data_IF_339433285331
#
_entry.id   IF_339433285331
#
_cell.length_a   1.000
_cell.length_b   1.000
_cell.length_c   1.000
_cell.angle_alpha   90.00
_cell.angle_beta   90.00
_cell.angle_gamma   90.00
#
_symmetry.space_group_name_H-M   'P 1'
#
loop_
_entity.id
_entity.type
_entity.pdbx_description
1 polymer ?
#
# COMPACT_ATOMS: atom_id res chain seq x y z
N UNK A 1 -23.40 1.04 -6.32
CA UNK A 1 -22.27 0.61 -7.66
C UNK A 1 -22.94 -0.89 -8.28
N UNK A 2 -22.80 -0.71 -9.18
CA UNK A 2 -23.38 -2.30 -10.03
C UNK A 2 -22.58 -3.66 -9.91
N UNK A 3 -23.18 -4.62 -9.58
CA UNK A 3 -22.42 -5.86 -9.60
C UNK A 3 -21.41 -6.24 -10.44
N UNK A 4 -21.89 -5.87 -11.68
CA UNK A 4 -21.15 -6.78 -12.97
C UNK A 4 -19.50 -5.93 -12.74
N UNK A 5 -19.28 -4.33 -12.30
CA UNK A 5 -18.54 -3.80 -11.94
C UNK A 5 -17.58 -3.98 -11.06
N UNK A 6 -18.28 -4.24 -9.40
CA UNK A 6 -17.56 -4.54 -8.56
C UNK A 6 -16.85 -5.93 -9.00
N UNK A 7 -17.76 -6.74 -9.73
CA UNK A 7 -16.68 -8.02 -9.38
C UNK A 7 -15.61 -7.39 -10.62
N UNK A 8 -15.78 -6.91 -11.73
CA UNK A 8 -14.63 -7.08 -12.53
C UNK A 8 -13.82 -6.24 -11.75
N UNK A 9 -13.99 -5.09 -10.69
CA UNK A 9 -12.82 -4.69 -9.89
C UNK A 9 -12.28 -5.62 -8.68
N UNK A 10 -13.14 -6.84 -8.11
CA UNK A 10 -12.77 -7.74 -7.54
C UNK A 10 -11.51 -8.74 -7.94
N UNK A 11 -11.80 -8.76 -9.19
CA UNK A 11 -10.93 -9.70 -10.05
C UNK A 11 -9.53 -9.04 -10.84
N UNK A 12 -9.66 -7.58 -10.86
CA UNK A 12 -8.60 -6.83 -11.26
C UNK A 12 -7.67 -6.85 -9.97
N UNK A 13 -8.26 -6.77 -8.65
CA UNK A 13 -7.36 -6.27 -7.63
C UNK A 13 -7.05 -8.11 -6.95
N UNK A 14 -7.48 -8.98 -6.69
CA UNK A 14 -7.42 -10.30 -6.71
C UNK A 14 -5.81 -10.29 -7.38
N UNK A 15 -5.68 -10.41 -9.35
CA UNK A 15 -4.58 -10.25 -9.53
C UNK A 15 -3.62 -9.50 -9.57
N UNK A 16 -3.49 -8.03 -8.93
CA UNK A 16 -2.58 -6.84 -8.47
C UNK A 16 -2.48 -7.42 -7.46
N UNK A 17 -3.67 -7.21 -5.98
CA UNK A 17 -3.18 -7.07 -4.77
C UNK A 17 -4.13 -8.12 -4.29
N UNK A 18 -3.37 -9.06 -3.98
CA UNK A 18 -4.55 -10.20 -3.37
C UNK A 18 -4.47 -10.00 -2.06
N UNK A 19 -3.31 -9.72 -1.12
CA UNK A 19 -3.36 -9.42 0.26
C UNK A 19 -4.29 -8.49 0.60
N UNK A 20 -5.16 -7.31 0.25
CA UNK A 20 -5.99 -6.59 -0.21
C UNK A 20 -7.33 -7.20 -0.47
N UNK A 21 -7.06 -8.16 -1.77
CA UNK A 21 -8.12 -8.81 -2.35
C UNK A 21 -8.66 -9.77 -0.88
N UNK A 22 -7.94 -10.12 -0.10
CA UNK A 22 -8.77 -11.24 0.65
C UNK A 22 -8.94 -10.85 1.80
N UNK A 23 -8.05 -10.11 2.25
CA UNK A 23 -8.81 -8.88 3.73
C UNK A 23 -10.02 -8.43 3.69
N UNK A 24 -10.33 -7.89 2.21
CA UNK A 24 -11.33 -7.53 1.51
C UNK A 24 -12.93 -8.14 1.95
N UNK A 25 -12.95 -9.66 1.54
CA UNK A 25 -13.64 -10.70 1.74
C UNK A 25 -13.90 -11.23 3.54
N UNK A 26 -13.37 -10.44 4.43
CA UNK A 26 -13.63 -10.10 6.01
C UNK A 26 -14.80 -9.07 6.30
N UNK A 27 -14.76 -7.73 5.26
CA UNK A 27 -15.53 -6.87 5.28
C UNK A 27 -17.35 -7.15 5.28
N UNK A 28 -18.38 -6.77 5.86
CA UNK A 28 -19.57 -7.06 5.28
C UNK A 28 -19.83 -7.12 3.72
N UNK A 29 -20.78 -7.47 3.27
CA UNK A 29 -20.67 -8.06 1.78
C UNK A 29 -20.79 -6.30 1.16
N UNK A 30 -22.17 -5.78 1.68
CA UNK A 30 -22.12 -5.03 1.05
C UNK A 30 -21.70 -3.47 1.33
N UNK A 31 -20.23 -3.58 1.61
CA UNK A 31 -18.98 -2.95 1.55
C UNK A 31 -18.27 -3.14 1.03
N UNK A 32 -17.88 -4.05 0.38
CA UNK A 32 -16.83 -5.14 -0.45
C UNK A 32 -16.51 -4.10 -1.78
N UNK A 33 -17.72 -4.03 -2.33
CA UNK A 33 -17.23 -2.99 -3.80
C UNK A 33 -16.71 -1.57 -3.55
N UNK A 34 -16.69 -1.10 -1.81
CA UNK A 34 -16.23 0.01 -2.20
C UNK A 34 -14.84 -0.02 -1.65
N UNK A 35 -14.56 -1.07 -0.79
CA UNK A 35 -12.79 -1.59 -1.04
C UNK A 35 -12.69 -1.79 -2.29
N UNK A 36 -12.92 -2.78 -2.70
CA UNK A 36 -12.41 -2.99 -4.42
C UNK A 36 -12.20 -1.63 -5.24
N UNK A 37 -13.21 -0.38 -4.90
CA UNK A 37 -12.83 1.21 -5.68
C UNK A 37 -11.78 0.77 -5.24
N UNK A 38 -11.74 1.30 -4.00
CA UNK A 38 -10.50 2.06 -3.28
C UNK A 38 -8.85 1.24 -3.85
N UNK A 39 -9.23 -0.01 -3.62
CA UNK A 39 -7.91 -0.71 -3.67
C UNK A 39 -7.69 -0.74 -4.91
N UNK A 40 -8.52 -1.10 -5.94
CA UNK A 40 -8.21 -0.49 -7.85
C UNK A 40 -7.74 0.89 -7.96
N UNK A 41 -7.85 1.60 -7.51
CA UNK A 41 -7.92 2.98 -7.40
C UNK A 41 -6.01 2.97 -6.85
N UNK A 42 -5.60 2.38 -5.87
CA UNK A 42 -4.97 2.82 -5.48
C UNK A 42 -3.25 1.01 -6.44
N UNK A 43 -3.93 0.17 -6.65
CA UNK A 43 -2.87 -0.28 -7.60
C UNK A 43 -2.39 0.67 -9.10
N UNK A 44 -3.98 1.89 -9.43
CA UNK A 44 -3.45 1.93 -10.78
C UNK A 44 -2.50 2.93 -10.44
N UNK A 45 -2.79 3.76 -9.62
CA UNK A 45 -2.05 4.95 -8.54
C UNK A 45 -0.34 4.42 -8.68
N UNK A 46 -0.38 3.07 -8.36
CA UNK A 46 1.02 2.79 -7.69
C UNK A 46 2.15 2.26 -9.08
N UNK A 47 1.30 1.96 -9.74
CA UNK A 47 1.89 1.09 -11.00
C UNK A 47 2.69 2.07 -11.64
N UNK A 48 1.88 3.55 -11.49
CA UNK A 48 2.32 4.50 -12.72
C UNK A 48 4.18 4.57 -12.87
N UNK A 49 4.73 4.22 -11.77
CA UNK A 49 5.88 4.00 -11.83
C UNK A 49 7.09 2.76 -12.44
N UNK A 50 5.74 1.58 -12.49
CA UNK A 50 6.30 0.60 -12.85
C UNK A 50 6.56 0.38 -14.15
N UNK A 51 5.36 1.73 -15.03
CA UNK A 51 5.38 1.88 -16.51
C UNK A 51 5.98 2.56 -16.99
N UNK A 52 6.88 3.99 -16.11
CA UNK A 52 7.25 4.76 -17.10
C UNK A 52 8.54 4.73 -16.01
N UNK A 53 9.62 5.84 -16.88
CA UNK A 53 10.94 6.03 -15.98
C UNK A 53 11.10 7.51 -15.82
N UNK A 54 10.55 7.99 -17.14
CA UNK A 54 10.66 9.65 -17.49
C UNK A 54 9.69 10.07 -16.13
N UNK A 55 10.61 11.19 -15.44
CA UNK A 55 9.80 11.68 -14.34
C UNK A 55 7.83 12.68 -14.76
N UNK A 56 8.26 13.41 -15.83
CA UNK A 56 7.46 13.66 -16.62
C UNK A 56 6.21 13.07 -17.29
N UNK A 57 6.93 11.66 -17.58
CA UNK A 57 5.43 10.76 -18.05
C UNK A 57 4.69 10.34 -16.95
N UNK A 58 5.43 10.09 -15.74
CA UNK A 58 4.98 10.07 -14.32
C UNK A 58 3.94 11.35 -14.51
N UNK A 59 4.47 12.21 -13.78
CA UNK A 59 3.02 13.15 -13.63
C UNK A 59 2.37 13.36 -14.48
N UNK A 60 2.61 12.99 -15.99
CA UNK A 60 1.41 13.45 -16.78
C UNK A 60 0.28 12.65 -16.49
N UNK A 61 0.54 11.28 -16.27
CA UNK A 61 -0.36 10.08 -15.93
C UNK A 61 -0.99 10.55 -14.43
N UNK A 62 -0.17 10.70 -13.54
CA UNK A 62 -0.62 11.05 -11.89
C UNK A 62 -1.87 12.53 -12.68
N UNK A 63 -1.31 13.39 -12.76
CA UNK A 63 -2.42 14.22 -13.59
C UNK A 63 -3.60 13.65 -14.31
N UNK A 64 -3.71 12.91 -15.01
CA UNK A 64 -4.85 11.74 -15.33
C UNK A 64 -5.52 11.47 -14.01
N UNK A 65 -4.76 10.55 -13.52
CA UNK A 65 -5.64 10.06 -12.11
C UNK A 65 -5.99 11.31 -10.97
N UNK A 66 -5.64 12.93 -11.00
CA UNK A 66 -6.63 13.55 -10.37
C UNK A 66 -7.55 14.01 -11.05
N UNK A 67 -7.41 14.07 -12.12
CA UNK A 67 -8.15 14.83 -13.39
C UNK A 67 -9.82 13.75 -13.64
N UNK A 68 -8.97 12.42 -13.30
CA UNK A 68 -10.04 11.12 -13.21
C UNK A 68 -10.94 10.92 -11.94
N UNK A 69 -10.13 11.15 -10.52
CA UNK A 69 -10.37 11.30 -9.38
C UNK A 69 -12.00 12.33 -9.19
N UNK A 70 -11.26 13.73 -9.69
CA UNK A 70 -11.97 15.18 -9.85
C UNK A 70 -13.53 14.85 -10.59
N UNK A 71 -13.61 13.91 -11.74
CA UNK A 71 -14.46 14.07 -12.59
C UNK A 71 -15.74 13.29 -12.25
N UNK A 72 -15.19 12.16 -11.24
CA UNK A 72 -16.30 11.35 -10.37
C UNK A 72 -16.29 11.86 -9.33
N UNK A 73 -15.53 12.59 -8.44
CA UNK A 73 -16.34 12.90 -7.65
C UNK A 73 -17.48 14.53 -7.77
N UNK A 74 -17.76 14.54 -8.95
CA UNK A 74 -18.41 15.82 -9.60
C UNK A 74 -19.63 15.14 -10.35
N UNK A 75 -19.80 13.52 -9.93
CA UNK A 75 -20.76 12.75 -10.78
C UNK A 75 -20.60 12.11 -12.10
N UNK A 76 -19.24 12.87 -13.20
CA UNK A 76 -19.02 12.92 -14.46
C UNK A 76 -18.03 12.18 -14.67
N UNK A 77 -17.93 10.92 -14.28
CA UNK A 77 -16.78 9.86 -14.03
C UNK A 77 -16.47 9.58 -15.79
N UNK A 78 -15.15 8.80 -16.13
CA UNK A 78 -14.54 8.96 -16.97
C UNK A 78 -14.87 7.55 -17.75
N UNK A 79 -15.18 7.19 -19.10
CA UNK A 79 -15.60 5.59 -19.36
C UNK A 79 -14.37 4.39 -18.69
N UNK A 80 -14.21 4.39 -17.32
CA UNK A 80 -13.10 3.68 -16.69
C UNK A 80 -13.56 3.07 -15.56
N UNK A 81 -13.67 1.58 -15.50
CA UNK A 81 -13.78 0.74 -14.37
C UNK A 81 -13.70 1.43 -13.37
N UNK A 82 -12.52 1.89 -12.89
CA UNK A 82 -12.01 2.43 -11.38
C UNK A 82 -12.34 3.87 -11.75
N UNK A 83 -13.18 4.63 -12.63
CA UNK A 83 -13.71 5.91 -12.32
C UNK A 83 -14.73 5.73 -12.18
N UNK A 84 -15.95 5.29 -12.63
CA UNK A 84 -17.66 5.08 -12.63
C UNK A 84 -17.47 4.49 -11.10
N UNK A 85 -16.52 3.31 -10.45
CA UNK A 85 -16.84 3.01 -8.72
C UNK A 85 -16.20 3.99 -8.31
N UNK A 86 -15.41 5.18 -8.28
CA UNK A 86 -14.56 6.32 -7.34
C UNK A 86 -16.50 7.17 -7.16
N UNK A 87 -17.14 7.44 -8.40
CA UNK A 87 -18.50 8.21 -8.32
C UNK A 87 -18.77 7.67 -7.34
N UNK A 88 -19.65 5.98 -7.15
CA UNK A 88 -20.27 5.36 -6.51
C UNK A 88 -19.85 5.94 -5.05
N UNK A 89 -18.42 4.99 -4.63
CA UNK A 89 -17.45 5.59 -3.69
C UNK A 89 -17.83 6.98 -2.50
N UNK A 90 -17.59 7.85 -3.74
CA UNK A 90 -17.90 9.57 -3.01
C UNK A 90 -19.43 9.47 -3.02
N UNK A 91 -20.52 9.35 -3.74
CA UNK A 91 -21.80 9.53 -3.86
C UNK A 91 -22.60 8.13 -2.10
N UNK A 92 -21.77 7.49 -1.74
CA UNK A 92 -22.28 6.64 -0.82
C UNK A 92 -20.89 6.35 0.25
N UNK A 93 -20.31 7.07 0.44
CA UNK A 93 -18.85 6.34 1.72
C UNK A 93 -18.32 8.13 2.01
N UNK A 94 -17.73 8.12 3.39
CA UNK A 94 -17.50 9.47 3.79
C UNK A 94 -15.97 9.85 3.43
N UNK A 95 -15.50 9.29 1.96
CA UNK A 95 -14.47 9.79 1.22
C UNK A 95 -14.43 11.34 0.82
N UNK A 96 -13.34 12.06 1.26
CA UNK A 96 -13.29 13.19 0.55
C UNK A 96 -12.18 12.74 -1.04
N UNK A 97 -12.33 13.74 -2.27
CA UNK A 97 -11.57 13.79 -2.90
C UNK A 97 -10.20 14.55 -2.56
N UNK A 98 -10.07 15.13 -1.53
CA UNK A 98 -8.54 16.01 -1.36
C UNK A 98 -7.64 14.41 -0.44
N UNK A 99 -8.51 13.56 -0.03
CA UNK A 99 -7.92 12.00 -0.03
C UNK A 99 -6.55 11.19 -0.65
N UNK A 100 -7.59 11.26 -1.61
CA UNK A 100 -7.28 10.72 -2.87
C UNK A 100 -6.34 11.55 -3.99
N UNK A 101 -6.43 12.88 -3.91
CA UNK A 101 -5.06 13.69 -4.20
C UNK A 101 -4.37 13.74 -3.17
N UNK A 102 -4.31 13.95 -2.23
CA UNK A 102 -2.91 13.73 -1.17
C UNK A 102 -2.23 11.91 -1.53
N UNK A 103 -2.93 11.29 -1.61
CA UNK A 103 -2.56 9.79 -2.20
C UNK A 103 -1.59 10.12 -4.01
N UNK A 104 -2.28 10.53 -4.73
CA UNK A 104 -2.03 10.82 -5.66
C UNK A 104 -0.76 11.72 -5.70
N UNK A 105 -0.70 12.61 -5.07
CA UNK A 105 0.67 13.62 -5.13
C UNK A 105 1.58 13.11 -4.19
N UNK A 106 1.80 12.31 -3.29
CA UNK A 106 3.03 11.59 -2.63
C UNK A 106 3.20 11.04 -3.71
N UNK A 107 2.73 10.03 -4.42
CA UNK A 107 3.10 9.06 -5.94
C UNK A 107 4.40 10.06 -7.07
N UNK A 108 4.42 11.27 -7.23
CA UNK A 108 4.92 11.56 -7.83
C UNK A 108 6.36 11.00 -7.50
N UNK A 109 6.80 11.04 -6.22
CA UNK A 109 8.37 11.09 -5.49
C UNK A 109 8.86 9.54 -6.44
N UNK A 110 7.39 8.56 -6.64
CA UNK A 110 8.16 7.33 -7.04
C UNK A 110 8.56 6.90 -8.60
N UNK A 111 8.22 8.54 -9.10
CA UNK A 111 9.18 8.63 -10.27
C UNK A 111 10.43 9.60 -10.07
N UNK A 112 10.31 10.18 -9.18
CA UNK A 112 11.66 11.21 -9.28
C UNK A 112 12.90 10.52 -8.72
N UNK A 113 13.85 10.87 -9.01
CA UNK A 113 15.17 10.76 -8.80
C UNK A 113 15.44 11.32 -7.22
N UNK A 114 13.97 11.87 -6.41
CA UNK A 114 14.84 12.13 -4.82
C UNK A 114 15.11 10.74 -4.01
N UNK A 115 15.58 10.82 -2.62
CA UNK A 115 16.04 9.73 -2.24
C UNK A 115 15.17 9.81 -0.96
N UNK A 116 15.08 9.18 0.26
CA UNK A 116 14.56 9.49 1.83
C UNK A 116 16.19 9.83 2.59
N UNK A 117 16.34 11.14 3.32
CA UNK A 117 16.78 11.48 3.86
C UNK A 117 17.34 10.28 5.43
N UNK A 118 16.15 9.81 5.62
CA UNK A 118 16.08 9.07 6.84
C UNK A 118 14.93 8.70 7.02
N UNK A 119 14.78 7.67 8.20
CA UNK A 119 13.48 6.85 8.61
C UNK A 119 12.62 7.37 8.30
N UNK A 120 12.49 8.83 8.69
CA UNK A 120 11.25 9.42 9.49
C UNK A 120 10.82 10.09 7.84
N UNK A 121 11.52 10.51 7.05
CA UNK A 121 11.27 11.00 5.71
C UNK A 121 10.19 9.67 4.94
N UNK A 122 11.07 8.11 5.38
CA UNK A 122 10.46 7.08 4.67
C UNK A 122 9.13 7.08 5.40
N UNK A 123 8.78 6.78 6.88
CA UNK A 123 7.90 6.92 7.53
C UNK A 123 6.36 7.61 7.24
N UNK A 124 6.87 8.74 6.92
CA UNK A 124 5.72 9.83 5.90
C UNK A 124 5.54 9.40 4.92
N UNK A 125 6.07 9.24 4.10
CA UNK A 125 5.41 8.70 3.12
C UNK A 125 4.85 7.77 2.90
N UNK A 126 5.24 6.33 3.86
CA UNK A 126 4.66 5.05 3.87
C UNK A 126 3.07 5.54 4.71
N UNK A 127 3.30 6.22 5.18
CA UNK A 127 1.72 6.92 6.57
C UNK A 127 1.21 7.63 5.07
N UNK A 128 1.66 8.50 4.04
CA UNK A 128 0.66 9.43 3.19
C UNK A 128 0.40 8.16 2.20
N UNK A 129 0.64 6.95 2.00
CA UNK A 129 0.26 5.94 0.92
C UNK A 129 0.05 4.64 1.59
N UNK A 130 0.53 3.82 2.22
CA UNK A 130 -0.06 2.62 2.40
C UNK A 130 -1.16 2.99 3.72
N UNK A 131 -0.50 3.67 4.80
CA UNK A 131 -1.56 3.75 6.17
C UNK A 131 -2.75 4.26 5.43
N UNK A 132 -2.71 5.77 4.74
CA UNK A 132 -4.06 6.10 3.93
C UNK A 132 -4.92 5.98 3.59
N UNK A 133 -4.44 4.70 2.72
CA UNK A 133 -5.43 3.79 2.17
C UNK A 133 -5.80 3.22 3.15
N UNK A 134 -5.28 2.21 4.50
CA UNK A 134 -5.73 1.70 5.40
C UNK A 134 -6.96 2.61 6.33
N UNK A 135 -6.97 4.26 6.27
CA UNK A 135 -7.32 5.27 7.11
C UNK A 135 -8.63 5.09 5.89
N UNK A 136 -8.80 5.14 4.89
CA UNK A 136 -9.83 5.53 4.07
C UNK A 136 -10.63 3.92 3.76
N UNK A 137 -9.89 2.75 4.16
CA UNK A 137 -10.90 2.00 4.47
C UNK A 137 -11.50 1.31 5.64
N UNK A 138 -11.04 1.95 6.40
CA UNK A 138 -11.41 2.03 7.37
C UNK A 138 -12.48 2.71 8.12
N UNK A 139 -12.71 4.38 7.22
CA UNK A 139 -13.77 5.04 6.94
C UNK A 139 -15.15 4.36 6.28
N UNK A 140 -14.71 3.72 5.41
CA UNK A 140 -15.55 2.94 4.51
C UNK A 140 -16.56 1.98 4.87
N UNK A 141 -15.32 1.30 5.82
CA UNK A 141 -15.95 0.44 7.01
C UNK A 141 -16.81 1.03 8.28
N UNK A 142 -16.95 2.19 8.89
CA UNK A 142 -17.72 2.66 9.75
C UNK A 142 -16.77 2.50 11.32
N UNK A 143 -15.27 1.87 10.44
CA UNK A 143 -14.46 1.62 11.85
C UNK A 143 -13.47 3.29 11.89
N UNK A 144 -12.90 3.46 13.26
CA UNK A 144 -11.78 4.42 13.39
C UNK A 144 -10.79 4.11 12.77
N UNK A 145 -10.30 5.31 11.94
CA UNK A 145 -9.54 5.43 10.95
C UNK A 145 -7.75 6.09 11.93
N UNK A 146 -8.24 6.26 13.18
CA UNK A 146 -6.80 6.43 14.16
C UNK A 146 -6.07 5.46 14.36
N UNK A 147 -6.63 4.36 14.32
CA UNK A 147 -5.76 3.24 15.33
C UNK A 147 -5.20 2.73 13.94
N UNK A 148 -5.51 2.72 12.69
CA UNK A 148 -4.68 1.96 11.62
C UNK A 148 -3.21 2.20 11.02
N UNK A 149 -3.12 3.90 11.65
CA UNK A 149 -1.46 4.07 11.17
C UNK A 149 -0.11 3.03 11.10
N UNK A 150 -0.05 2.52 12.38
CA UNK A 150 0.46 1.53 12.70
C UNK A 150 0.89 0.35 11.83
N UNK A 151 -0.46 -0.49 11.88
CA UNK A 151 -0.80 -1.31 10.74
C UNK A 151 -0.61 -1.08 9.20
N UNK A 152 -0.74 0.81 8.85
CA UNK A 152 -0.57 1.02 7.31
C UNK A 152 1.03 0.56 7.10
N UNK A 153 1.85 1.09 8.50
CA UNK A 153 3.14 1.46 8.33
C UNK A 153 4.08 -0.07 8.50
N UNK A 154 3.41 -0.75 9.59
CA UNK A 154 3.81 -2.40 9.28
C UNK A 154 4.14 -2.96 8.08
N UNK A 155 2.81 -2.84 7.64
CA UNK A 155 2.68 -3.03 5.90
C UNK A 155 3.28 -2.65 4.90
N UNK A 156 3.60 -1.33 4.81
CA UNK A 156 3.79 -0.31 3.83
C UNK A 156 5.58 -0.70 3.74
N UNK A 157 5.99 -0.69 4.79
CA UNK A 157 7.31 -1.30 5.10
C UNK A 157 7.91 -2.58 4.77
N UNK A 158 7.45 -3.18 5.10
CA UNK A 158 7.15 -4.82 5.03
C UNK A 158 7.02 -5.29 3.26
N UNK A 159 6.34 -4.45 2.93
CA UNK A 159 5.79 -4.45 1.17
C UNK A 159 7.12 -3.96 0.31
N UNK A 160 7.52 -2.77 0.99
CA UNK A 160 9.23 -2.27 0.90
C UNK A 160 10.54 -2.73 0.49
N UNK A 161 10.33 -3.57 1.83
CA UNK A 161 11.65 -4.90 1.90
C UNK A 161 11.70 -6.11 0.74
N UNK A 162 10.26 -6.60 0.36
CA UNK A 162 9.78 -7.28 -0.29
C UNK A 162 10.14 -7.16 -1.80
N UNK A 163 9.55 -5.93 -1.85
CA UNK A 163 9.55 -5.43 -3.51
C UNK A 163 11.43 -4.96 -3.55
N UNK A 164 11.96 -4.38 -2.64
CA UNK A 164 13.64 -4.11 -3.04
C UNK A 164 14.34 -4.61 -4.26
N UNK A 165 14.24 -6.10 -4.19
CA UNK A 165 14.72 -6.36 -6.10
C UNK A 165 14.48 -5.88 -7.00
N UNK A 166 12.95 -5.68 -7.17
CA UNK A 166 12.18 -5.25 -7.90
C UNK A 166 12.53 -3.37 -8.27
N UNK A 167 12.55 -2.85 -7.04
CA UNK A 167 12.65 -1.36 -6.84
C UNK A 167 14.33 -0.64 -7.74
N UNK A 168 15.30 -1.98 -6.86
CA UNK A 168 16.79 -1.59 -7.26
C UNK A 168 17.08 -1.94 -8.55
N UNK A 169 16.27 -3.06 -9.03
CA UNK A 169 16.51 -3.27 -10.93
C UNK A 169 15.94 -2.20 -11.76
N UNK A 170 15.36 -1.58 -11.08
CA UNK A 170 14.48 0.07 -11.62
C UNK A 170 15.42 1.22 -11.29
N UNK A 171 16.51 1.19 -10.96
CA UNK A 171 17.77 2.27 -10.55
C UNK A 171 16.57 3.16 -9.08
N UNK A 172 15.50 2.88 -8.39
CA UNK A 172 14.86 3.34 -7.53
C UNK A 172 15.39 3.05 -6.07
N UNK A 173 15.59 3.89 -5.18
CA UNK A 173 16.07 3.62 -4.17
C UNK A 173 14.79 4.05 -2.81
N UNK A 174 14.61 2.56 -2.19
CA UNK A 174 13.34 3.13 -1.22
C UNK A 174 14.07 2.59 0.31
N UNK A 175 15.40 2.88 0.24
CA UNK A 175 15.97 2.63 1.49
C UNK A 175 16.90 4.18 1.96
N UNK A 176 16.70 4.41 3.12
CA UNK A 176 16.91 6.00 3.58
C UNK A 176 18.26 5.67 3.77
N UNK A 177 18.98 7.00 3.42
CA UNK A 177 20.36 7.30 3.09
C UNK A 177 21.33 7.21 4.08
N UNK A 178 20.35 7.40 5.06
CA UNK A 178 21.22 7.22 6.74
C UNK A 178 21.67 5.68 7.07
N UNK A 179 21.00 5.06 6.60
CA UNK A 179 21.18 3.13 6.46
C UNK A 179 22.20 2.99 5.56
N UNK A 180 22.11 3.32 4.37
CA UNK A 180 23.38 3.23 3.12
C UNK A 180 24.56 3.98 3.73
N UNK A 181 24.53 5.04 4.60
CA UNK A 181 26.08 5.55 5.27
C UNK A 181 26.51 4.73 6.41
N UNK A 182 25.40 4.05 6.70
CA UNK A 182 25.77 3.14 8.52
C UNK A 182 26.44 2.13 8.01
N UNK A 183 25.99 1.40 6.06
CA UNK A 183 26.70 0.31 5.79
C UNK A 183 27.80 0.62 5.23
N UNK A 184 28.20 1.90 5.02
CA UNK A 184 29.67 2.62 4.10
C UNK A 184 29.39 2.27 3.21
N UNK A 185 27.88 2.44 2.12
CA UNK A 185 27.43 2.07 0.89
C UNK A 185 27.00 3.56 0.64
N UNK A 186 27.44 3.89 -1.14
CA UNK A 186 26.45 5.05 -1.41
C UNK A 186 25.41 4.25 -2.48
N UNK A 187 24.38 5.30 -2.56
CA UNK A 187 23.42 4.99 -3.40
C UNK A 187 23.66 4.00 -4.65
N UNK A 188 24.77 4.33 -5.67
CA UNK A 188 25.07 3.65 -6.73
C UNK A 188 25.72 2.53 -6.37
N UNK A 189 26.40 2.40 -5.55
CA UNK A 189 27.18 0.98 -5.19
C UNK A 189 25.79 0.31 -4.41
N UNK A 190 24.87 0.45 -3.66
CA UNK A 190 23.56 0.07 -3.78
C UNK A 190 23.03 -0.95 -4.69
N UNK A 191 23.27 -0.31 -5.81
CA UNK A 191 22.40 -1.03 -7.00
C UNK A 191 23.14 -2.79 -7.81
N UNK A 192 24.45 -2.25 -7.08
CA UNK A 192 25.51 -2.96 -8.33
C UNK A 192 25.93 -4.05 -6.93
N UNK A 193 25.26 -4.07 -5.84
CA UNK A 193 25.44 -5.07 -4.55
C UNK A 193 24.85 -7.05 -4.85
N UNK A 194 25.97 -7.60 -5.15
CA UNK A 194 25.63 -9.12 -5.47
C UNK A 194 24.47 -9.24 -4.32
N UNK A 195 23.82 -10.82 -4.91
CA UNK A 195 22.84 -11.09 -4.23
C UNK A 195 22.91 -11.65 -2.66
N UNK A 196 24.45 -12.27 -2.35
CA UNK A 196 25.06 -12.77 -1.45
C UNK A 196 25.60 -11.82 -0.74
N UNK A 197 26.08 -10.19 -1.01
CA UNK A 197 26.10 -9.20 -0.17
C UNK A 197 25.64 -9.10 0.93
N UNK A 198 26.65 -8.94 2.71
CA UNK A 198 25.64 -8.83 3.73
C UNK A 198 24.97 -7.91 3.98
N UNK A 199 25.72 -6.90 3.51
CA UNK A 199 25.56 -5.15 3.04
C UNK A 199 23.86 -5.47 3.05
N UNK A 200 23.63 -5.94 2.17
CA UNK A 200 21.68 -6.08 1.28
C UNK A 200 21.23 -6.96 2.46
N UNK A 201 21.72 -7.58 2.88
CA UNK A 201 20.77 -8.56 3.95
C UNK A 201 20.86 -7.64 5.46
N UNK A 202 21.55 -6.70 5.50
CA UNK A 202 22.01 -5.88 6.81
C UNK A 202 20.82 -4.94 6.34
N UNK A 203 20.76 -3.94 5.33
CA UNK A 203 19.68 -3.24 4.90
C UNK A 203 18.34 -3.64 5.12
N UNK A 204 18.32 -4.71 4.57
CA UNK A 204 16.36 -5.71 4.72
C UNK A 204 16.40 -5.95 6.11
N UNK A 205 17.35 -5.96 6.77
CA UNK A 205 16.98 -6.48 8.23
C UNK A 205 16.58 -5.08 9.03
N UNK A 206 17.27 -4.07 8.92
CA UNK A 206 17.01 -2.61 9.43
C UNK A 206 16.03 -2.02 9.40
N UNK A 207 15.35 -2.38 7.62
CA UNK A 207 13.74 -2.28 7.23
C UNK A 207 12.92 -3.31 7.99
N UNK A 208 13.04 -4.57 8.01
CA UNK A 208 12.17 -5.30 8.53
C UNK A 208 12.08 -5.20 10.15
N UNK A 209 12.92 -4.66 10.93
CA UNK A 209 12.86 -4.22 12.45
C UNK A 209 11.95 -3.18 12.68
N UNK A 210 11.95 -2.03 11.81
CA UNK A 210 11.35 -1.00 12.00
C UNK A 210 9.32 -1.28 11.59
N UNK A 211 9.39 -1.90 10.73
CA UNK A 211 8.56 -2.68 9.77
C UNK A 211 7.85 -3.18 11.24
N UNK A 212 8.59 -4.12 12.06
CA UNK A 212 8.09 -4.95 13.31
C UNK A 212 7.78 -4.39 14.55
N UNK A 213 8.65 -3.13 14.49
CA UNK A 213 8.33 -2.20 15.77
C UNK A 213 7.07 -1.98 15.24
N UNK A 214 6.51 -1.44 14.49
CA UNK A 214 5.33 -0.60 13.96
C UNK A 214 4.11 -1.66 14.28
N UNK A 215 3.98 -3.09 13.68
CA UNK A 215 3.42 -4.40 14.26
C UNK A 215 2.83 -4.68 15.19
N UNK A 216 3.89 -4.28 16.52
CA UNK A 216 3.94 -4.57 17.71
C UNK A 216 3.05 -3.36 18.28
N UNK A 217 2.97 -2.29 17.69
CA UNK A 217 2.27 -0.73 18.61
C UNK A 217 0.69 -1.31 17.93
N UNK A 218 0.65 -1.71 16.75
CA UNK A 218 -0.53 -2.00 15.81
C UNK A 218 -1.14 -2.88 16.76
N UNK A 219 -0.29 -4.01 17.31
CA UNK A 219 -1.20 -5.36 18.08
C UNK A 219 -1.51 -4.46 19.95
N UNK A 220 -0.48 -3.95 20.43
CA UNK A 220 -1.07 -3.16 21.11
C UNK A 220 -2.06 -2.38 21.66
N UNK A 221 -2.78 -1.48 19.99
CA UNK A 221 -3.58 -0.34 19.91
C UNK A 221 -5.20 -0.87 20.20
N UNK A 222 -5.99 -0.01 20.05
CA UNK A 222 -7.02 -0.32 20.50
C UNK A 222 -7.69 -1.96 19.20
N UNK A 223 -8.46 -2.10 19.80
CA UNK A 223 -9.62 -3.25 19.22
C UNK A 223 -10.01 -3.25 17.53
N UNK A 224 -9.63 -3.19 16.73
CA UNK A 224 -10.31 -2.69 15.41
C UNK A 224 -11.74 -2.36 15.10
N UNK A 225 -12.02 -3.85 15.81
CA UNK A 225 -13.98 -3.75 15.20
C UNK A 225 -14.40 -3.86 13.89
N UNK A 226 -14.80 -2.57 13.32
CA UNK A 226 -15.34 -2.65 12.35
C UNK A 226 -14.01 -2.45 11.13
N UNK A 227 -13.21 -1.65 11.71
CA UNK A 227 -11.86 -1.67 10.80
C UNK A 227 -10.67 -2.82 10.72
N UNK A 228 -11.59 -3.87 10.79
CA UNK A 228 -10.48 -5.37 11.11
C UNK A 228 -9.96 -5.47 10.11
N UNK A 229 -10.99 -5.98 8.86
CA UNK A 229 -10.84 -6.01 7.47
C UNK A 229 -10.40 -4.75 6.96
N UNK A 230 -9.62 -3.71 7.02
CA UNK A 230 -8.87 -2.94 6.54
C UNK A 230 -7.57 -2.70 7.25
N UNK A 231 -6.67 -3.42 8.27
CA UNK A 231 -5.88 -3.38 9.20
C UNK A 231 -5.43 -5.05 8.83
N UNK A 232 -5.86 -6.14 8.49
CA UNK A 232 -6.03 -7.05 8.31
C UNK A 232 -4.74 -7.31 7.44
N UNK A 233 -4.42 -6.76 6.46
CA UNK A 233 -2.53 -7.18 5.27
C UNK A 233 -1.72 -6.94 6.49
N UNK A 234 -1.71 -6.11 7.39
CA UNK A 234 -0.72 -6.10 8.24
C UNK A 234 -0.36 -7.64 9.16
N UNK A 235 -0.94 -8.53 9.28
CA UNK A 235 -1.08 -9.58 10.05
C UNK A 235 -0.28 -10.52 9.12
N UNK A 236 0.17 -10.03 8.12
CA UNK A 236 1.31 -11.16 6.84
C UNK A 236 2.45 -10.61 7.10
N UNK A 237 2.85 -9.22 7.76
CA UNK A 237 4.08 -8.83 8.40
C UNK A 237 4.94 -9.60 9.05
N UNK A 238 4.25 -10.53 9.90
CA UNK A 238 5.40 -11.94 10.06
C UNK A 238 5.96 -13.13 9.38
N UNK A 239 4.85 -13.31 8.39
CA UNK A 239 5.27 -13.86 7.61
C UNK A 239 6.40 -13.09 6.71
N UNK A 240 6.09 -12.14 5.64
CA UNK A 240 7.20 -11.80 4.96
C UNK A 240 8.54 -11.38 5.53
N UNK A 241 8.71 -10.44 6.96
CA UNK A 241 9.22 -10.58 7.38
C UNK A 241 10.59 -11.85 7.67
N UNK A 242 9.87 -12.83 8.23
CA UNK A 242 10.50 -14.23 7.65
C UNK A 242 10.82 -15.21 6.67
N UNK A 243 10.54 -14.23 5.67
CA UNK A 243 10.72 -14.82 4.32
C UNK A 243 11.45 -13.40 3.37
N UNK A 244 11.45 -12.59 3.86
CA UNK A 244 12.26 -11.06 3.38
C UNK A 244 11.52 -10.97 1.97
N UNK A 245 12.84 -10.99 0.84
CA UNK A 245 12.32 -11.30 -0.43
C UNK A 245 11.39 -12.34 -1.49
N UNK A 246 11.65 -13.49 -0.54
CA UNK A 246 11.17 -14.66 -1.25
C UNK A 246 9.79 -14.80 -0.98
N UNK A 247 9.36 -15.20 -2.13
CA UNK A 247 7.60 -15.30 -2.07
C UNK A 247 7.44 -16.00 -0.85
N UNK A 248 5.90 -15.66 -0.74
CA UNK A 248 5.00 -16.00 0.77
C UNK A 248 3.89 -16.84 -0.33
N UNK A 249 3.70 -18.45 -0.67
CA UNK A 249 2.30 -18.85 -1.07
C UNK A 249 1.16 -18.44 -0.72
N UNK A 250 -0.14 -18.46 -1.22
CA UNK A 250 -0.72 -17.79 -1.40
C UNK A 250 -1.95 -18.41 -0.20
N UNK A 251 -1.62 -19.94 -0.12
CA UNK A 251 -2.50 -20.34 1.29
C UNK A 251 -1.68 -19.91 2.82
N UNK A 252 -0.87 -19.66 2.79
CA UNK A 252 -0.14 -19.29 4.00
C UNK A 252 -0.53 -17.79 4.34
N UNK A 253 -0.29 -16.53 3.16
CA UNK A 253 -1.34 -15.56 3.56
C UNK A 253 -2.43 -15.83 4.12
N UNK A 254 -3.60 -16.46 3.28
CA UNK A 254 -5.04 -16.67 3.68
C UNK A 254 -4.83 -17.47 5.63
N UNK A 255 -4.18 -18.66 5.69
CA UNK A 255 -4.00 -18.61 6.96
C UNK A 255 -3.48 -17.58 8.28
N UNK A 256 -2.68 -16.25 7.79
CA UNK A 256 -2.18 -15.42 8.42
C UNK A 256 -3.72 -14.70 8.66
N UNK A 257 -4.39 -14.47 7.51
CA UNK A 257 -5.60 -13.75 7.40
C UNK A 257 -6.62 -14.03 8.18
N UNK A 258 -7.14 -15.28 8.22
CA UNK A 258 -7.98 -16.16 8.97
C UNK A 258 -7.82 -16.10 10.01
N UNK A 259 -6.40 -16.20 10.98
CA UNK A 259 -6.13 -16.58 12.39
C UNK A 259 -6.67 -15.39 12.53
N UNK A 260 -5.71 -13.86 12.35
CA UNK A 260 -5.77 -12.69 12.90
C UNK A 260 -7.50 -12.27 12.92
N UNK A 261 -8.06 -12.59 11.91
CA UNK A 261 -9.54 -11.96 12.05
C UNK A 261 -10.48 -13.34 12.69
N UNK A 262 -10.51 -14.57 12.96
CA UNK A 262 -10.86 -15.24 13.99
C UNK A 262 -10.86 -14.68 15.38
N UNK A 263 -9.37 -14.01 15.36
CA UNK A 263 -8.74 -13.43 17.34
C UNK A 263 -9.62 -11.56 17.03
N UNK A 264 -9.93 -11.25 16.12
CA UNK A 264 -10.86 -10.25 15.77
C UNK A 264 -9.63 -9.39 16.54
N UNK A 265 -8.24 -9.52 16.22
CA UNK A 265 -6.73 -8.65 16.39
C UNK A 265 -5.67 -9.19 15.01
N UNK A 266 -5.00 -8.44 15.15
CA UNK A 266 -3.15 -8.59 14.41
C UNK A 266 -2.77 -9.59 15.34
#
# INVERSE_FOLDING_TARGET
MDAALANRLAASVRAADPDRYFSALFAPAEQRPFLFALYAFNVEVARIAETVREPMLGAIKLEWWRETAEGAAKGSPRNHDVAKALAALFAERPVALADLEAIIAVRAFDSSTENFADFACLESYVDATSSAVMRLAARILGGDPGIVREAGLAYGLAGLVRALPFHNSRHKLYLPLDILAALHVTPEEFFHLEKNDPRLAAAKRQMGLRARDHFFAARASAKPRAALAAILPAALVPVYLRKMSREVPIHRRQMALLSAAMKKRL
#
